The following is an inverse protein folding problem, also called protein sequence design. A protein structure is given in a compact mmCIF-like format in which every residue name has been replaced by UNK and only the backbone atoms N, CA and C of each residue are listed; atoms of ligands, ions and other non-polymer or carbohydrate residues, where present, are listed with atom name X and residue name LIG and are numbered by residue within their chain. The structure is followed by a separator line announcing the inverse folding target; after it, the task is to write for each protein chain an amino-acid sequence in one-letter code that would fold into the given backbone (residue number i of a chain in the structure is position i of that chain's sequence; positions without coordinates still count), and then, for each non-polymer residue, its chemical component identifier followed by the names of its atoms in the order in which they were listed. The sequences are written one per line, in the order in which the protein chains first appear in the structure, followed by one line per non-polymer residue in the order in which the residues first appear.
data_IF_621586253856
#
_entry.id   IF_621586253856
#
_cell.length_a   1.000
_cell.length_b   1.000
_cell.length_c   1.000
_cell.angle_alpha   90.00
_cell.angle_beta   90.00
_cell.angle_gamma   90.00
#
_symmetry.space_group_name_H-M   'P 1'
#
loop_
_entity.id
_entity.type
_entity.pdbx_description
1 polymer ?
#
# COMPACT_ATOMS: atom_id res chain seq x y z
N UNK A 1 12.25 5.10 17.55
CA UNK A 1 12.96 3.70 16.46
C UNK A 1 12.23 2.86 15.62
N UNK A 2 10.42 3.57 15.95
CA UNK A 2 9.45 3.11 15.60
C UNK A 2 9.34 3.46 13.78
N UNK A 3 9.42 4.70 13.73
CA UNK A 3 9.49 5.08 12.54
C UNK A 3 10.18 4.43 11.58
N UNK A 4 11.48 4.09 11.57
CA UNK A 4 11.94 3.41 10.89
C UNK A 4 12.09 1.88 10.51
N UNK A 5 11.47 1.84 11.62
CA UNK A 5 10.69 0.09 11.08
C UNK A 5 9.81 -0.02 10.59
N UNK A 6 8.37 1.04 10.45
CA UNK A 6 7.71 1.27 9.71
C UNK A 6 8.31 1.33 8.14
N UNK A 7 9.00 2.28 7.35
CA UNK A 7 9.52 2.49 6.63
C UNK A 7 10.56 1.04 5.50
N UNK A 8 10.68 0.63 6.58
CA UNK A 8 11.43 -0.21 6.23
C UNK A 8 10.85 -1.61 5.87
N UNK A 9 9.90 -1.75 6.58
CA UNK A 9 8.74 -2.72 6.48
C UNK A 9 7.43 -2.75 4.88
N UNK A 10 7.45 -0.89 5.00
CA UNK A 10 6.68 -0.54 3.95
C UNK A 10 7.39 -0.58 2.53
N UNK A 11 8.37 -0.69 2.33
CA UNK A 11 9.60 -0.82 1.42
C UNK A 11 9.63 -2.21 0.69
N UNK A 12 9.89 -3.14 2.15
CA UNK A 12 9.99 -4.48 1.92
C UNK A 12 8.45 -5.01 0.97
N UNK A 13 7.34 -4.73 1.91
CA UNK A 13 5.81 -5.25 1.31
C UNK A 13 5.46 -4.63 0.28
N UNK A 14 5.81 -3.57 -0.50
CA UNK A 14 5.61 -2.91 -1.83
C UNK A 14 6.32 -3.41 -3.05
N UNK A 15 7.70 -4.39 -2.17
CA UNK A 15 8.62 -5.44 -3.34
C UNK A 15 7.79 -6.37 -3.33
N UNK A 16 7.33 -7.04 -2.56
CA UNK A 16 7.04 -8.07 -1.93
C UNK A 16 5.64 -8.39 -3.28
N UNK A 17 4.50 -7.30 -3.16
CA UNK A 17 3.32 -7.07 -4.02
C UNK A 17 3.53 -6.62 -5.30
N UNK A 18 4.56 -6.09 -6.30
CA UNK A 18 4.79 -5.75 -7.05
C UNK A 18 5.57 -7.20 -7.83
N UNK A 19 6.04 -8.20 -6.57
CA UNK A 19 6.69 -9.19 -7.52
C UNK A 19 5.47 -10.27 -7.61
N UNK A 20 5.24 -10.34 -6.58
CA UNK A 20 3.46 -11.41 -6.99
C UNK A 20 2.97 -10.90 -8.20
N UNK A 21 2.52 -9.34 -8.49
CA UNK A 21 1.49 -8.91 -9.22
C UNK A 21 2.67 -8.76 -10.95
N UNK A 22 3.72 -9.02 -10.99
CA UNK A 22 4.62 -8.96 -12.03
C UNK A 22 5.06 -10.50 -12.69
N UNK A 23 5.55 -11.17 -11.72
CA UNK A 23 5.83 -12.60 -11.45
C UNK A 23 4.80 -13.79 -11.83
N UNK A 24 4.05 -13.80 -11.12
CA UNK A 24 2.65 -15.08 -11.08
C UNK A 24 1.25 -13.91 -11.58
N UNK A 25 0.90 -12.92 -11.73
CA UNK A 25 -0.48 -13.02 -12.61
C UNK A 25 -0.48 -11.90 -13.94
N UNK A 26 0.87 -11.21 -14.21
CA UNK A 26 0.84 -10.52 -15.61
C UNK A 26 1.31 -11.66 -16.37
N UNK A 27 1.47 -13.38 -16.24
CA UNK A 27 2.09 -13.80 -16.78
C UNK A 27 0.27 -14.38 -17.68
N UNK A 28 -0.58 -15.04 -16.28
CA UNK A 28 -1.30 -15.46 -17.19
C UNK A 28 -2.65 -14.05 -17.40
N UNK A 29 -2.49 -13.17 -17.06
CA UNK A 29 -3.17 -12.03 -17.75
C UNK A 29 -2.83 -11.62 -19.26
N UNK A 30 -1.53 -11.65 -19.49
CA UNK A 30 -0.81 -11.26 -20.64
C UNK A 30 -1.36 -12.40 -21.64
N UNK A 31 -1.49 -13.74 -21.04
CA UNK A 31 -2.12 -15.49 -21.89
C UNK A 31 -3.54 -14.90 -22.30
N UNK A 32 -3.98 -14.42 -21.13
CA UNK A 32 -5.67 -14.23 -21.49
C UNK A 32 -5.57 -13.16 -22.46
N UNK A 33 -5.46 -11.89 -22.52
CA UNK A 33 -5.78 -10.91 -23.07
C UNK A 33 -4.49 -11.22 -24.31
N UNK A 34 -4.10 -11.41 -24.79
CA UNK A 34 -3.88 -12.44 -26.26
C UNK A 34 -2.33 -11.68 -26.47
N UNK A 35 -1.51 -12.06 -25.86
CA UNK A 35 0.16 -11.36 -26.03
C UNK A 35 0.47 -9.81 -26.10
N UNK A 36 -0.51 -8.89 -24.92
CA UNK A 36 -0.15 -7.93 -25.00
C UNK A 36 1.10 -7.39 -24.65
N UNK A 37 2.00 -7.40 -25.56
CA UNK A 37 3.45 -6.34 -25.41
C UNK A 37 3.43 -5.02 -25.56
N UNK A 38 2.42 -4.49 -24.89
CA UNK A 38 2.82 -3.07 -24.54
C UNK A 38 4.35 -2.41 -24.90
N UNK A 39 5.07 -3.28 -24.30
CA UNK A 39 6.50 -3.10 -24.21
C UNK A 39 7.23 -2.36 -25.28
N UNK A 40 6.69 -2.64 -26.85
CA UNK A 40 6.97 -2.42 -28.08
C UNK A 40 6.42 -0.84 -28.75
N UNK A 41 4.99 -1.19 -27.87
CA UNK A 41 4.81 0.22 -28.07
C UNK A 41 5.59 1.80 -28.02
N UNK A 42 5.85 2.28 -29.09
CA UNK A 42 6.68 4.08 -28.97
C UNK A 42 6.44 4.54 -30.14
N UNK A 43 6.36 5.78 -29.70
CA UNK A 43 6.59 6.79 -31.06
C UNK A 43 7.94 7.14 -30.93
N UNK A 44 8.77 7.04 -32.46
CA UNK A 44 9.46 7.66 -32.77
C UNK A 44 9.30 9.05 -33.16
N UNK A 45 10.70 10.43 -32.15
CA UNK A 45 10.31 11.71 -32.26
C UNK A 45 11.22 12.26 -32.88
N UNK A 46 12.92 11.53 -32.58
CA UNK A 46 14.15 11.76 -33.21
C UNK A 46 14.54 10.16 -33.65
N UNK A 47 14.93 10.45 -34.71
CA UNK A 47 15.83 9.01 -35.45
C UNK A 47 17.28 8.71 -34.82
N UNK A 48 17.53 7.91 -34.39
CA UNK A 48 18.97 7.54 -34.12
C UNK A 48 20.49 7.40 -34.87
N UNK A 49 21.60 7.56 -34.59
CA UNK A 49 22.72 7.25 -35.33
C UNK A 49 22.45 6.36 -36.63
N UNK A 50 21.48 5.30 -36.63
CA UNK A 50 21.48 4.74 -37.78
C UNK A 50 19.86 5.11 -38.36
N UNK A 51 19.49 5.29 -39.55
CA UNK A 51 17.94 5.60 -39.68
C UNK A 51 17.73 3.90 -40.17
N UNK A 52 16.48 3.43 -39.52
CA UNK A 52 16.04 2.28 -39.85
C UNK A 52 14.95 2.06 -39.09
N UNK A 53 13.86 1.03 -39.67
CA UNK A 53 12.85 0.65 -38.71
C UNK A 53 12.98 -0.18 -37.72
N UNK A 54 13.36 0.61 -36.13
CA UNK A 54 13.93 -0.40 -34.70
C UNK A 54 12.71 -1.84 -34.22
N UNK A 55 13.06 -2.54 -34.45
CA UNK A 55 12.21 -3.58 -34.28
C UNK A 55 11.63 -4.07 -32.59
N UNK A 56 12.65 -3.02 -31.59
CA UNK A 56 12.71 -3.52 -30.19
C UNK A 56 12.77 -2.36 -29.28
N UNK A 57 12.49 -1.59 -28.66
CA UNK A 57 12.51 -0.51 -27.57
C UNK A 57 13.65 -0.30 -27.35
N UNK A 58 14.49 -1.49 -26.72
CA UNK A 58 15.77 -1.32 -26.74
C UNK A 58 16.84 -0.62 -27.52
N UNK A 59 16.45 -1.94 -28.98
CA UNK A 59 17.81 -0.99 -29.78
C UNK A 59 17.38 0.74 -29.89
N UNK A 60 16.33 0.92 -30.27
CA UNK A 60 15.70 1.98 -30.43
C UNK A 60 16.71 3.41 -29.80
N UNK A 61 16.82 2.89 -27.88
CA UNK A 61 17.55 3.78 -27.10
C UNK A 61 18.97 3.19 -27.21
N UNK A 62 19.34 2.29 -27.66
CA UNK A 62 20.91 1.97 -27.94
C UNK A 62 21.25 2.76 -28.92
N UNK A 63 20.43 3.03 -29.93
CA UNK A 63 20.72 3.88 -30.80
C UNK A 63 20.89 5.34 -30.78
N UNK A 64 20.42 6.11 -29.40
CA UNK A 64 20.41 7.25 -28.94
C UNK A 64 19.00 7.43 -29.59
N UNK A 65 17.98 7.00 -30.56
CA UNK A 65 16.58 7.62 -30.71
C UNK A 65 16.16 8.13 -29.58
N UNK A 66 14.91 9.51 -29.88
CA UNK A 66 13.97 9.91 -29.41
C UNK A 66 12.66 9.45 -29.50
N UNK A 67 12.65 8.45 -28.09
CA UNK A 67 11.55 7.87 -28.60
C UNK A 67 10.25 8.05 -27.48
N UNK A 68 8.92 7.68 -27.19
CA UNK A 68 8.06 7.99 -26.12
C UNK A 68 7.31 6.72 -26.40
N UNK A 69 7.75 6.53 -25.48
CA UNK A 69 7.62 5.13 -24.52
C UNK A 69 6.23 4.78 -23.65
N UNK A 70 5.20 4.91 -24.62
CA UNK A 70 3.67 5.05 -24.13
C UNK A 70 3.30 3.71 -23.61
N UNK A 71 3.43 2.33 -24.63
CA UNK A 71 3.32 1.29 -23.81
C UNK A 71 3.99 0.79 -22.40
N UNK A 72 5.36 1.20 -22.43
CA UNK A 72 5.80 1.08 -21.18
C UNK A 72 4.98 1.91 -19.99
N UNK A 73 4.81 3.06 -20.39
CA UNK A 73 3.46 3.84 -19.30
C UNK A 73 2.12 3.59 -18.83
N UNK A 74 1.46 3.02 -20.30
CA UNK A 74 0.47 2.33 -19.84
C UNK A 74 0.23 0.26 -18.79
N UNK A 75 1.66 0.06 -19.32
CA UNK A 75 2.04 -1.38 -18.71
C UNK A 75 2.02 -0.33 -17.00
N UNK A 76 2.75 0.67 -16.84
CA UNK A 76 2.81 0.76 -15.62
C UNK A 76 1.74 1.30 -14.78
N UNK A 77 1.01 1.64 -15.70
CA UNK A 77 -0.66 2.16 -15.10
C UNK A 77 -1.67 1.30 -14.67
N UNK A 78 -1.42 0.10 -15.66
CA UNK A 78 -1.99 -1.32 -15.24
C UNK A 78 -1.31 -1.82 -13.87
N UNK A 79 -0.30 -2.02 -13.92
CA UNK A 79 0.46 -2.51 -13.03
C UNK A 79 0.05 -1.75 -11.30
N UNK A 80 -0.03 -0.81 -11.78
CA UNK A 80 -0.24 0.03 -10.45
C UNK A 80 -2.10 0.01 -10.12
N UNK A 81 -2.88 -0.35 -11.08
CA UNK A 81 -4.19 -0.68 -10.57
C UNK A 81 -4.44 -1.56 -10.47
N UNK A 82 -3.73 -2.93 -10.68
CA UNK A 82 -3.56 -4.84 -10.48
C UNK A 82 -3.27 -4.29 -8.87
N UNK A 83 -1.72 -3.19 -8.73
CA UNK A 83 -1.50 -3.36 -7.13
C UNK A 83 -2.45 -3.11 -6.04
N UNK A 84 -3.23 -1.89 -6.04
CA UNK A 84 -4.20 -1.40 -6.08
C UNK A 84 -5.22 -1.92 -5.23
N UNK A 85 -6.03 -2.99 -6.27
CA UNK A 85 -6.63 -3.67 -6.36
C UNK A 85 -6.52 -5.03 -5.25
N UNK A 86 -4.91 -5.46 -5.45
CA UNK A 86 -4.52 -6.77 -4.60
C UNK A 86 -4.26 -6.14 -3.37
N UNK A 87 -4.12 -5.18 -2.94
CA UNK A 87 -3.79 -4.36 -1.59
C UNK A 87 -5.32 -4.54 -1.17
N UNK A 88 -6.33 -3.92 -2.04
CA UNK A 88 -7.65 -3.58 -1.45
C UNK A 88 -8.50 -4.74 -1.09
N UNK A 89 -7.79 -6.17 -1.84
CA UNK A 89 -8.87 -7.28 -1.39
C UNK A 89 -8.11 -7.91 -0.36
N UNK A 90 -6.66 -7.45 0.09
CA UNK A 90 -6.26 -7.71 0.89
C UNK A 90 -6.52 -7.60 2.61
N UNK A 91 -6.40 -5.94 2.62
CA UNK A 91 -7.38 -5.03 3.71
C UNK A 91 -8.52 -5.80 3.90
N UNK A 92 -9.29 -5.87 2.84
CA UNK A 92 -11.03 -5.98 3.04
C UNK A 92 -10.93 -7.44 3.65
N UNK A 93 -10.08 -8.44 3.34
CA UNK A 93 -9.84 -9.68 3.59
C UNK A 93 -9.91 -9.76 5.03
N UNK A 94 -8.43 -9.06 5.56
CA UNK A 94 -8.38 -8.65 6.88
C UNK A 94 -8.99 -8.09 7.75
N UNK A 95 -9.85 -7.27 7.01
CA UNK A 95 -10.97 -6.70 7.88
C UNK A 95 -12.06 -7.21 7.87
N UNK A 96 -12.50 -8.71 6.97
CA UNK A 96 -13.34 -9.32 7.06
C UNK A 96 -13.19 -10.82 7.92
N UNK A 97 -11.78 -10.94 8.03
CA UNK A 97 -11.30 -12.17 8.96
C UNK A 97 -10.93 -11.22 10.51
N UNK A 98 -10.63 -9.85 10.85
CA UNK A 98 -11.11 -9.29 11.75
C UNK A 98 -12.44 -8.93 11.67
N UNK A 99 -13.57 -9.35 11.63
CA UNK A 99 -15.19 -9.02 11.74
C UNK A 99 -15.34 -9.26 13.56
N UNK A 100 -15.20 -8.51 14.14
CA UNK A 100 -15.16 -8.57 15.17
C UNK A 100 -15.27 -9.03 16.11
N UNK A 101 -14.65 -9.92 16.72
CA UNK A 101 -14.15 -10.35 17.96
C UNK A 101 -13.62 -9.14 18.65
N UNK A 102 -14.77 -7.81 19.17
CA UNK A 102 -14.23 -7.21 20.05
C UNK A 102 -12.48 -6.86 20.49
N UNK A 103 -11.54 -6.28 19.58
CA UNK A 103 -10.52 -6.08 20.47
C UNK A 103 -11.18 -5.25 21.57
N UNK A 104 -10.35 -6.16 22.86
CA UNK A 104 -11.19 -5.37 24.26
C UNK A 104 -11.10 -3.80 24.10
N UNK A 105 -12.14 -2.88 23.92
CA UNK A 105 -11.96 -1.79 23.96
C UNK A 105 -11.55 -1.30 25.33
N UNK A 106 -10.13 -1.10 25.22
CA UNK A 106 -9.43 -0.81 26.53
C UNK A 106 -10.58 0.31 27.60
N UNK A 107 -11.28 -0.66 28.68
CA UNK A 107 -12.72 -0.38 29.22
C UNK A 107 -11.45 0.80 29.90
N UNK A 108 -12.68 2.10 29.54
CA UNK A 108 -11.88 3.55 30.03
C UNK A 108 -11.22 3.02 31.32
N UNK A 109 -9.80 3.22 31.00
CA UNK A 109 -9.27 2.87 32.46
C UNK A 109 -9.12 4.06 33.17
N UNK A 110 -10.11 5.27 33.24
CA UNK A 110 -10.03 6.17 33.93
C UNK A 110 -11.64 6.87 33.88
N UNK A 111 -12.10 7.10 35.00
CA UNK A 111 -13.34 8.28 35.18
C UNK A 111 -13.31 9.83 35.58
N UNK A 112 -13.96 9.98 35.64
CA UNK A 112 -14.11 11.63 36.30
C UNK A 112 -14.43 11.52 37.85
N UNK A 113 -13.75 11.89 38.52
CA UNK A 113 -13.91 12.68 39.79
C UNK A 113 -15.23 13.38 39.95
N UNK A 114 -16.27 13.21 40.50
CA UNK A 114 -17.27 13.74 40.52
C UNK A 114 -17.19 15.30 42.09
N UNK A 115 -16.39 15.28 42.47
CA UNK A 115 -15.99 16.65 42.99
C UNK A 115 -14.68 17.42 42.68
N UNK A 116 -13.90 16.44 42.10
CA UNK A 116 -12.63 17.60 41.29
C UNK A 116 -12.82 17.77 39.74
N UNK A 117 -13.40 16.82 38.80
CA UNK A 117 -13.45 16.46 37.86
C UNK A 117 -12.23 16.52 37.14
N UNK A 118 -11.12 15.86 37.88
CA UNK A 118 -9.62 15.08 37.24
C UNK A 118 -9.97 14.09 36.91
N UNK A 119 -9.23 13.32 35.82
CA UNK A 119 -9.34 11.78 35.35
C UNK A 119 -8.87 11.17 36.39
N UNK A 120 -9.29 10.00 36.87
CA UNK A 120 -8.81 9.27 37.79
C UNK A 120 -9.24 7.54 37.58
N UNK A 121 -8.01 6.60 38.27
CA UNK A 121 -8.25 5.07 37.93
C UNK A 121 -9.53 4.97 37.84
N UNK A 122 -10.28 3.39 36.99
CA UNK A 122 -11.83 3.24 37.51
C UNK A 122 -12.19 2.72 38.55
N UNK A 123 -10.89 1.97 39.16
CA UNK A 123 -11.07 0.99 40.38
C UNK A 123 -10.51 1.89 41.32
N UNK A 124 -10.55 3.26 41.63
CA UNK A 124 -9.90 4.12 42.85
C UNK A 124 -11.29 4.03 43.39
N UNK A 125 -11.04 4.03 44.60
CA UNK A 125 -12.03 4.11 45.93
C UNK A 125 -11.74 5.67 46.76
N UNK A 126 -10.70 6.27 46.43
CA UNK A 126 -10.39 7.61 47.17
C UNK A 126 -9.47 8.29 45.71
N UNK A 127 -9.74 9.23 45.62
CA UNK A 127 -9.27 10.30 44.55
C UNK A 127 -8.20 10.82 45.35
N UNK A 128 -7.16 10.68 44.38
CA UNK A 128 -5.66 11.45 44.71
C UNK A 128 -5.13 12.91 44.53
N UNK A 129 -6.22 13.42 43.85
CA UNK A 129 -6.23 14.95 43.85
C UNK A 129 -6.73 15.63 44.83
N UNK A 130 -7.68 14.93 45.06
CA UNK A 130 -9.38 16.17 46.02
C UNK A 130 -9.52 15.15 47.71
N UNK A 131 -8.71 14.15 47.58
CA UNK A 131 -8.61 12.81 48.95
C UNK A 131 -9.96 12.30 49.29
N UNK A 132 -11.31 12.57 48.18
CA UNK A 132 -12.35 12.51 48.94
C UNK A 132 -12.60 10.74 48.25
N UNK A 133 -13.62 10.11 49.31
CA UNK A 133 -14.43 8.85 49.31
C UNK A 133 -15.16 8.87 47.99
N UNK A 134 -14.64 7.89 47.21
CA UNK A 134 -15.82 7.79 45.85
C UNK A 134 -16.02 6.48 46.34
N UNK A 135 -17.81 6.36 46.35
CA UNK A 135 -18.62 5.28 46.41
C UNK A 135 -18.51 4.29 45.10
N UNK A 136 -18.10 3.02 45.01
CA UNK A 136 -17.84 2.62 44.18
C UNK A 136 -19.13 1.94 43.33
N UNK A 137 -19.60 2.51 42.12
CA UNK A 137 -20.52 1.99 41.50
C UNK A 137 -20.12 0.91 40.37
#
# INVERSE_FOLDING_TARGET
MDMAVGIIIGAAFVAIVSSLVSDIIMPPLGLLLGKVDFSNLYILLKQGTKPGPYTSLADAKAIGAVTINYGIFIDKVMGFVIVAFIIFLLVKSINKLRAPKVAPEAKPATKECPYCYMQIPINATRCPYCTSELKSK
#
